data_IF_003674350226
#
_entry.id   IF_003674350226
#
_cell.length_a   1.000
_cell.length_b   1.000
_cell.length_c   1.000
_cell.angle_alpha   90.00
_cell.angle_beta   90.00
_cell.angle_gamma   90.00
#
_symmetry.space_group_name_H-M   'P 1'
#
loop_
_entity.id
_entity.type
_entity.pdbx_description
1 polymer ?
#
# COMPACT_ATOMS: atom_id res chain seq x y z
N UNK A 1 -9.92 -10.12 -25.39
CA UNK A 1 -10.55 -10.75 -24.00
C UNK A 1 -8.48 -11.23 -23.41
N UNK A 2 -8.31 -10.85 -22.14
CA UNK A 2 -6.84 -11.22 -21.67
C UNK A 2 -7.36 -12.57 -21.54
N UNK A 3 -6.01 -13.07 -21.36
CA UNK A 3 -5.52 -14.36 -21.57
C UNK A 3 -6.22 -15.18 -20.04
N UNK A 4 -6.74 -16.18 -19.86
CA UNK A 4 -7.12 -16.89 -18.75
C UNK A 4 -5.85 -16.62 -17.40
N UNK A 5 -5.00 -17.21 -18.37
CA UNK A 5 -3.56 -16.98 -17.10
C UNK A 5 -3.39 -15.36 -16.49
N UNK A 6 -3.61 -14.75 -17.16
CA UNK A 6 -3.50 -13.18 -16.38
C UNK A 6 -4.26 -13.10 -15.59
N UNK A 7 -5.59 -13.25 -16.11
CA UNK A 7 -6.87 -12.89 -14.88
C UNK A 7 -6.69 -13.81 -13.70
N UNK A 8 -6.41 -14.92 -14.00
CA UNK A 8 -5.83 -15.20 -12.72
C UNK A 8 -4.52 -14.57 -11.62
N UNK A 9 -3.75 -14.20 -12.35
CA UNK A 9 -3.03 -13.91 -11.87
C UNK A 9 -3.14 -12.15 -10.81
N UNK A 10 -3.76 -11.60 -11.63
CA UNK A 10 -4.51 -10.17 -11.53
C UNK A 10 -5.53 -10.48 -9.89
N UNK A 11 -5.95 -11.39 -10.10
CA UNK A 11 -6.85 -11.83 -9.33
C UNK A 11 -6.53 -12.34 -7.71
N UNK A 12 -5.27 -13.20 -8.09
CA UNK A 12 -4.55 -13.75 -6.64
C UNK A 12 -3.76 -12.92 -6.18
N UNK A 13 -3.10 -11.45 -6.85
CA UNK A 13 -2.56 -10.40 -6.66
C UNK A 13 -3.34 -9.71 -5.87
N UNK A 14 -4.20 -9.14 -6.23
CA UNK A 14 -5.32 -8.96 -5.49
C UNK A 14 -5.58 -8.72 -4.05
N UNK A 15 -6.39 -10.35 -3.89
CA UNK A 15 -6.57 -11.11 -2.99
C UNK A 15 -5.35 -11.17 -2.02
N UNK A 16 -4.35 -11.96 -2.40
CA UNK A 16 -2.87 -11.22 -1.51
C UNK A 16 -2.66 -10.19 -1.22
N UNK A 17 -2.69 -8.97 -1.73
CA UNK A 17 -2.18 -7.71 -0.96
C UNK A 17 -3.44 -7.38 0.09
N UNK A 18 -4.76 -7.30 -0.01
CA UNK A 18 -6.05 -7.49 1.09
C UNK A 18 -5.79 -8.45 2.23
N UNK A 19 -4.90 -9.47 1.90
CA UNK A 19 -4.93 -10.52 2.76
C UNK A 19 -3.75 -10.00 3.93
N UNK A 20 -2.82 -9.19 3.37
CA UNK A 20 -1.69 -8.84 3.95
C UNK A 20 -2.09 -7.24 4.72
N UNK A 21 -3.20 -6.72 4.13
CA UNK A 21 -3.77 -5.83 4.98
C UNK A 21 -4.43 -6.11 6.36
N UNK A 22 -4.68 -6.91 6.34
CA UNK A 22 -5.33 -7.39 7.67
C UNK A 22 -4.52 -7.49 8.73
N UNK A 23 -2.89 -7.56 8.55
CA UNK A 23 -2.04 -7.26 9.69
C UNK A 23 -1.43 -5.63 9.70
N UNK A 24 -2.17 -4.66 8.96
CA UNK A 24 -2.36 -2.79 8.99
C UNK A 24 -2.82 -2.92 10.36
N UNK A 25 -2.38 -1.76 11.20
CA UNK A 25 -3.47 -0.88 11.99
C UNK A 25 -4.61 -0.41 11.13
N UNK A 26 -5.45 -0.44 11.75
CA UNK A 26 -7.31 -0.55 11.49
C UNK A 26 -7.26 0.94 10.33
N UNK A 27 -6.49 1.81 10.94
CA UNK A 27 -7.04 3.28 9.81
C UNK A 27 -6.20 3.70 8.36
N UNK A 28 -4.68 2.41 8.57
CA UNK A 28 -4.26 2.41 7.09
C UNK A 28 -4.74 1.10 6.62
N UNK A 29 -5.15 0.41 6.93
CA UNK A 29 -5.72 -0.99 6.38
C UNK A 29 -7.18 0.06 5.34
N UNK A 30 -8.01 0.76 6.60
CA UNK A 30 -9.01 1.42 5.86
C UNK A 30 -8.91 2.25 4.60
N UNK A 31 -8.02 3.01 4.94
CA UNK A 31 -7.56 3.84 3.62
C UNK A 31 -6.67 2.91 2.57
N UNK A 32 -5.94 1.51 2.91
CA UNK A 32 -5.21 0.54 1.99
C UNK A 32 -6.05 -0.06 1.20
N UNK A 33 -7.03 -0.76 1.75
CA UNK A 33 -8.64 -1.63 1.17
C UNK A 33 -9.23 -0.48 0.15
N UNK A 34 -9.43 0.69 0.29
CA UNK A 34 -10.03 1.48 -0.16
C UNK A 34 -9.44 1.71 -2.00
N UNK A 35 -8.14 2.22 -1.41
CA UNK A 35 -7.08 2.57 -2.11
C UNK A 35 -6.63 1.28 -3.79
N UNK A 36 -6.73 0.25 -3.00
CA UNK A 36 -6.27 -0.84 -3.84
C UNK A 36 -7.57 -1.22 -4.89
N UNK A 37 -8.84 -1.43 -3.75
CA UNK A 37 -10.09 -1.76 -5.03
C UNK A 37 -10.34 -0.69 -5.72
N UNK A 38 -10.01 1.00 -5.60
CA UNK A 38 -10.18 1.67 -6.73
C UNK A 38 -9.29 1.82 -7.50
N UNK A 39 -7.70 1.04 -7.45
CA UNK A 39 -6.94 1.21 -8.58
C UNK A 39 -7.04 -0.31 -9.28
N UNK A 40 -7.07 -1.21 -8.43
CA UNK A 40 -7.70 -2.34 -9.78
C UNK A 40 -9.10 -2.39 -10.14
N UNK A 41 -9.72 -1.29 -9.99
CA UNK A 41 -11.26 -1.09 -10.66
C UNK A 41 -10.72 -0.12 -11.74
N UNK A 42 -9.71 0.96 -11.67
CA UNK A 42 -9.65 1.69 -12.63
C UNK A 42 -8.75 1.37 -13.97
N UNK A 43 -7.84 0.27 -13.88
CA UNK A 43 -6.92 -0.14 -14.40
C UNK A 43 -7.52 -1.36 -15.44
N UNK A 44 -8.99 -1.99 -15.09
CA UNK A 44 -9.51 -3.13 -15.74
C UNK A 44 -9.44 -2.44 -17.48
N UNK A 45 -9.61 -1.13 -17.53
CA UNK A 45 -9.69 -0.81 -19.14
C UNK A 45 -8.30 -0.09 -19.61
N UNK A 46 -7.27 -0.42 -18.93
CA UNK A 46 -5.78 0.38 -19.37
C UNK A 46 -5.50 -0.42 -20.42
N UNK A 47 -4.40 0.18 -20.94
CA UNK A 47 -3.84 -0.34 -22.26
C UNK A 47 -2.74 -1.30 -21.38
N UNK A 48 -2.04 -2.09 -22.61
CA UNK A 48 -0.86 -3.66 -22.14
C UNK A 48 0.09 -3.31 -21.66
N UNK A 49 0.77 -2.05 -22.15
CA UNK A 49 1.53 -1.26 -21.56
C UNK A 49 1.42 -0.81 -20.15
N UNK A 50 0.83 -0.25 -19.98
CA UNK A 50 0.42 0.18 -18.45
C UNK A 50 -0.03 -0.29 -17.24
N UNK A 51 -0.75 -1.94 -17.92
CA UNK A 51 -1.11 -2.88 -17.55
C UNK A 51 0.51 -3.77 -16.74
N UNK A 52 0.90 -3.86 -17.51
CA UNK A 52 2.21 -4.44 -17.86
C UNK A 52 3.17 -4.15 -16.24
N UNK A 53 2.98 -2.64 -16.64
CA UNK A 53 4.08 -1.61 -15.22
C UNK A 53 3.29 -1.86 -14.35
N UNK A 54 2.11 -1.77 -14.35
CA UNK A 54 0.90 -1.64 -13.13
C UNK A 54 1.10 -3.14 -12.39
N UNK A 55 1.19 -3.81 -12.71
CA UNK A 55 1.40 -5.45 -12.48
C UNK A 55 2.53 -5.93 -11.71
N UNK A 56 3.73 -5.16 -12.83
CA UNK A 56 5.33 -5.00 -11.80
C UNK A 56 4.77 -4.17 -10.29
N UNK A 57 4.70 -2.92 -10.78
CA UNK A 57 4.74 -2.30 -9.28
C UNK A 57 3.72 -2.75 -7.97
N UNK A 58 2.87 -2.95 -8.27
CA UNK A 58 1.88 -4.46 -7.46
C UNK A 58 2.25 -5.46 -7.23
N UNK A 59 2.77 -6.07 -7.87
CA UNK A 59 3.65 -7.43 -7.29
C UNK A 59 5.00 -6.83 -6.01
N UNK A 60 5.90 -5.62 -6.88
CA UNK A 60 6.82 -5.09 -5.94
C UNK A 60 6.24 -4.74 -4.81
N UNK A 61 4.84 -3.85 -4.27
CA UNK A 61 4.19 -3.36 -2.96
C UNK A 61 3.90 -5.05 -2.12
N UNK A 62 3.09 -6.18 -2.99
CA UNK A 62 2.65 -7.39 -2.49
C UNK A 62 3.98 -7.96 -1.35
N UNK A 63 5.05 -7.72 -2.23
CA UNK A 63 5.99 -7.99 -1.56
C UNK A 63 7.01 -7.59 -0.76
N UNK A 64 6.69 -6.28 -0.57
CA UNK A 64 7.32 -5.08 0.46
C UNK A 64 6.45 -5.09 1.31
N UNK A 65 5.32 -5.70 1.08
CA UNK A 65 4.36 -5.71 2.77
C UNK A 65 4.59 -6.83 2.75
N UNK A 66 4.67 -8.42 2.33
CA UNK A 66 5.17 -9.39 2.60
C UNK A 66 6.32 -9.69 3.57
N UNK A 67 7.64 -9.30 3.22
CA UNK A 67 8.38 -9.17 4.05
C UNK A 67 8.22 -8.51 5.32
N UNK A 68 7.57 -7.44 5.47
CA UNK A 68 7.70 -6.26 6.85
C UNK A 68 6.25 -7.23 7.25
N UNK A 69 5.26 -7.64 7.26
CA UNK A 69 4.58 -8.70 8.02
C UNK A 69 5.36 -9.66 8.33
N UNK A 70 6.01 -10.24 7.93
CA UNK A 70 7.00 -11.68 8.21
C UNK A 70 8.55 -11.24 9.14
N UNK A 71 8.95 -9.87 9.27
CA UNK A 71 9.66 -9.14 9.91
C UNK A 71 8.99 -8.90 11.25
N UNK A 72 7.91 -8.52 11.18
CA UNK A 72 7.17 -8.41 12.65
C UNK A 72 7.04 -9.50 13.42
N UNK A 73 6.71 -10.91 12.80
CA UNK A 73 6.72 -12.22 13.60
C UNK A 73 8.03 -12.45 14.46
N UNK A 74 9.21 -11.74 14.05
CA UNK A 74 10.25 -11.88 14.79
C UNK A 74 10.70 -11.23 15.89
N UNK A 75 9.98 -10.71 16.93
CA UNK A 75 9.56 -9.68 17.59
C UNK A 75 10.03 -7.73 17.39
N UNK A 76 10.03 -7.93 16.11
CA UNK A 76 10.30 -6.23 15.95
C UNK A 76 8.77 -5.42 16.07
N UNK A 77 8.83 -4.58 16.06
CA UNK A 77 7.65 -3.77 16.57
C UNK A 77 7.33 -3.70 14.88
N UNK A 78 5.84 -3.61 14.13
CA UNK A 78 5.41 -4.51 13.16
C UNK A 78 5.77 -2.80 12.48
N UNK A 79 6.35 -2.16 11.18
CA UNK A 79 6.53 -1.25 11.03
C UNK A 79 5.93 -1.39 9.09
N UNK A 80 5.09 -0.04 9.06
CA UNK A 80 4.87 -0.38 7.72
C UNK A 80 4.91 0.76 6.45
N UNK A 81 5.59 0.36 5.25
CA UNK A 81 6.05 1.33 4.39
C UNK A 81 7.91 1.57 4.56
N UNK A 82 8.26 2.46 3.99
CA UNK A 82 9.39 2.59 3.83
C UNK A 82 10.11 4.16 3.88
N UNK A 83 11.35 4.49 3.62
CA UNK A 83 11.93 5.91 3.68
C UNK A 83 11.97 6.19 2.23
N UNK A 84 11.43 7.45 1.42
CA UNK A 84 11.71 7.91 0.32
C UNK A 84 13.17 8.26 0.14
N UNK A 85 13.65 7.06 -1.15
CA UNK A 85 15.30 7.48 -1.74
C UNK A 85 15.20 8.97 -1.94
N UNK A 86 16.38 9.51 -2.19
CA UNK A 86 16.67 11.02 -2.45
C UNK A 86 16.34 11.02 -4.11
N UNK A 87 16.82 9.92 -4.86
CA UNK A 87 16.80 9.61 -6.19
C UNK A 87 15.19 10.17 -6.63
N UNK A 88 14.11 8.92 -5.83
CA UNK A 88 12.83 9.29 -5.97
C UNK A 88 11.94 10.96 -5.32
N UNK A 89 12.59 11.48 -4.48
CA UNK A 89 12.46 12.73 -4.11
C UNK A 89 12.63 13.76 -5.37
N UNK A 90 14.08 13.07 -5.92
CA UNK A 90 14.63 14.21 -7.02
C UNK A 90 13.69 13.98 -8.73
N UNK A 91 12.30 12.90 -8.53
CA UNK A 91 11.89 12.68 -9.83
C UNK A 91 10.46 13.44 -9.55
N UNK A 92 10.14 13.97 -8.19
CA UNK A 92 8.92 15.17 -7.62
C UNK A 92 9.32 16.73 -8.52
N UNK A 93 7.91 16.92 -8.68
CA UNK A 93 8.08 18.47 -8.52
C UNK A 93 8.25 19.36 -7.66
N UNK A 94 8.79 20.69 -7.44
CA UNK A 94 9.37 21.34 -6.56
C UNK A 94 8.07 21.47 -5.36
N UNK A 95 6.82 21.61 -6.31
CA UNK A 95 5.59 21.93 -5.24
C UNK A 95 4.65 20.43 -4.71
N UNK A 96 5.00 19.27 -5.34
CA UNK A 96 4.96 18.22 -4.89
C UNK A 96 5.93 17.90 -3.72
N UNK A 97 7.25 18.06 -3.48
CA UNK A 97 7.90 18.25 -2.44
C UNK A 97 7.43 18.82 -1.67
N UNK A 98 7.12 20.12 -1.81
CA UNK A 98 6.20 20.98 -0.21
C UNK A 98 4.88 20.16 0.22
N UNK A 99 4.15 19.68 -1.38
CA UNK A 99 3.12 18.94 -0.16
C UNK A 99 3.32 17.56 0.66
N UNK A 100 4.24 17.17 0.47
CA UNK A 100 4.84 15.63 0.74
C UNK A 100 5.34 16.06 2.17
N UNK A 101 6.08 17.29 2.00
CA UNK A 101 6.28 18.21 3.27
C UNK A 101 5.82 18.42 4.49
N UNK A 102 5.10 19.07 4.06
CA UNK A 102 3.36 19.35 4.65
C UNK A 102 2.21 18.26 5.18
N UNK A 103 2.51 17.32 4.31
CA UNK A 103 1.74 15.61 4.92
C UNK A 103 2.51 15.12 5.70
N UNK A 104 4.09 15.29 5.41
CA UNK A 104 5.23 14.97 6.71
C UNK A 104 4.25 15.27 8.36
N UNK A 105 4.39 17.08 7.93
CA UNK A 105 4.49 17.96 9.59
C UNK A 105 2.84 17.39 9.65
N UNK A 106 1.70 17.20 8.77
CA UNK A 106 0.28 16.84 9.83
C UNK A 106 0.34 15.66 10.27
N UNK A 107 1.00 14.33 9.72
CA UNK A 107 0.93 13.02 10.25
C UNK A 107 1.62 12.65 11.49
N UNK A 108 2.83 14.06 11.67
CA UNK A 108 3.95 13.60 12.65
C UNK A 108 3.28 14.48 14.30
N UNK A 109 2.04 15.38 14.24
CA UNK A 109 1.53 16.12 14.93
C UNK A 109 1.36 15.15 16.67
N UNK A 110 1.55 15.40 17.83
CA UNK A 110 1.35 14.83 18.93
C UNK A 110 -0.17 14.49 18.95
N UNK A 111 -0.94 15.60 18.84
CA UNK A 111 -2.46 15.20 19.49
C UNK A 111 -3.23 14.16 17.93
N UNK A 112 -3.57 13.23 17.54
CA UNK A 112 -4.52 12.18 16.77
C UNK A 112 -5.71 13.45 17.35
N UNK A 113 -6.30 13.81 16.04
CA UNK A 113 -7.77 14.63 15.91
C UNK A 113 -8.31 13.33 16.49
N UNK A 114 -8.63 12.14 16.21
CA UNK A 114 -9.24 10.72 16.29
C UNK A 114 -8.25 9.75 17.36
N UNK A 115 -9.24 9.21 18.41
CA UNK A 115 -8.44 8.12 18.82
C UNK A 115 -9.45 7.10 18.56
N UNK A 116 -8.97 5.86 17.88
CA UNK A 116 -9.34 4.69 17.47
C UNK A 116 -8.73 4.01 18.29
N UNK A 117 -9.31 3.40 19.32
CA UNK A 117 -8.97 1.95 19.87
C UNK A 117 -9.29 1.16 19.39
N UNK A 118 -7.88 0.68 18.85
CA UNK A 118 -7.50 -1.10 18.24
C UNK A 118 -8.48 -2.06 19.19
N UNK A 119 -9.50 -2.56 18.12
CA UNK A 119 -10.52 -3.88 19.19
C UNK A 119 -9.44 -5.20 18.78
N UNK A 120 -9.17 -4.75 20.26
CA UNK A 120 -8.22 -6.45 20.19
C UNK A 120 -8.90 -7.81 19.47
N UNK A 121 -8.31 -8.50 18.71
CA UNK A 121 -8.18 -9.59 18.07
C UNK A 121 -8.70 -10.71 19.17
N UNK A 122 -10.20 -10.98 18.99
CA UNK A 122 -11.07 -11.87 20.22
C UNK A 122 -10.39 -13.23 20.28
N UNK A 123 -9.55 -13.99 21.18
CA UNK A 123 -8.72 -15.42 21.37
C UNK A 123 -9.55 -16.14 20.89
#
# INVERSE_FOLDING_TARGET
MAPAAHVSAVRSLYKRILLLHRFMPIDLRALGDQYVKDEFRRHKTASAEEVTRFMAEWQNYKDTLQTQVLEAAGNKKLVFGCDLSEEKLKDLQDEQIGQLYELMLESTKPNRQFDIQEEGTPK
#
